data_IF_625911248396
#
_entry.id   IF_625911248396
#
_cell.length_a   1.000
_cell.length_b   1.000
_cell.length_c   1.000
_cell.angle_alpha   90.00
_cell.angle_beta   90.00
_cell.angle_gamma   90.00
#
_symmetry.space_group_name_H-M   'P 1'
#
loop_
_entity.id
_entity.type
_entity.pdbx_description
1 polymer ?
#
# COMPACT_ATOMS: atom_id res chain seq x y z
N UNK A 1 2.99 12.51 -28.56
CA UNK A 1 2.08 11.67 -27.70
C UNK A 1 3.51 11.10 -27.36
N UNK A 2 3.43 11.17 -25.63
CA UNK A 2 4.96 11.13 -25.13
C UNK A 2 4.72 9.24 -24.49
N UNK A 3 5.88 8.75 -24.80
CA UNK A 3 5.44 7.00 -24.91
C UNK A 3 4.93 6.73 -23.89
N UNK A 4 4.22 5.50 -23.22
CA UNK A 4 4.50 5.32 -21.93
C UNK A 4 5.18 5.50 -20.48
N UNK A 5 6.52 4.74 -21.41
CA UNK A 5 7.92 4.78 -20.47
C UNK A 5 8.08 6.37 -20.13
N UNK A 6 8.47 7.22 -20.64
CA UNK A 6 8.59 8.37 -20.70
C UNK A 6 7.69 9.26 -19.67
N UNK A 7 6.48 9.01 -19.53
CA UNK A 7 5.31 9.40 -18.77
C UNK A 7 5.55 8.74 -17.53
N UNK A 8 5.81 7.47 -17.52
CA UNK A 8 5.81 6.50 -16.55
C UNK A 8 7.62 7.11 -15.49
N UNK A 9 8.30 7.51 -16.35
CA UNK A 9 9.22 7.99 -16.03
C UNK A 9 9.31 9.15 -15.17
N UNK A 10 8.43 10.16 -15.45
CA UNK A 10 8.18 11.34 -15.20
C UNK A 10 7.53 10.94 -13.61
N UNK A 11 6.25 10.15 -13.70
CA UNK A 11 5.65 9.90 -12.20
C UNK A 11 6.33 9.20 -11.21
N UNK A 12 7.46 8.44 -12.00
CA UNK A 12 8.09 8.00 -11.01
C UNK A 12 9.09 9.26 -10.01
N UNK A 13 9.74 9.66 -10.61
CA UNK A 13 10.44 11.35 -10.56
C UNK A 13 9.44 11.93 -9.71
N UNK A 14 8.30 11.94 -9.83
CA UNK A 14 7.54 13.10 -8.95
C UNK A 14 7.15 12.43 -7.49
N UNK A 15 6.90 10.99 -7.67
CA UNK A 15 7.07 10.06 -6.39
C UNK A 15 8.26 10.10 -5.88
N UNK A 16 9.12 10.04 -6.00
CA UNK A 16 10.80 10.49 -5.71
C UNK A 16 10.72 12.10 -4.77
N UNK A 17 10.45 12.88 -5.75
CA UNK A 17 10.29 14.52 -5.26
C UNK A 17 9.81 14.38 -4.09
N UNK A 18 8.52 14.06 -4.04
CA UNK A 18 7.59 13.91 -2.92
C UNK A 18 8.17 13.15 -1.49
N UNK A 19 8.36 12.04 -1.96
CA UNK A 19 9.33 11.57 -0.84
C UNK A 19 10.69 12.33 -0.02
N UNK A 20 11.50 13.00 -1.29
CA UNK A 20 12.45 13.88 -0.70
C UNK A 20 11.85 15.24 -0.16
N UNK A 21 10.77 15.58 -0.07
CA UNK A 21 10.43 16.87 0.39
C UNK A 21 9.72 16.24 1.96
N UNK A 22 9.39 15.21 1.74
CA UNK A 22 8.28 14.51 3.09
C UNK A 22 10.00 13.95 4.02
N UNK A 23 10.35 13.94 3.50
CA UNK A 23 12.14 13.52 4.72
C UNK A 23 12.59 15.06 5.12
N UNK A 24 12.34 15.84 4.01
CA UNK A 24 13.24 17.37 5.16
C UNK A 24 12.07 17.95 5.74
N UNK A 25 10.79 17.27 6.16
CA UNK A 25 9.75 17.27 7.23
C UNK A 25 10.04 16.74 8.20
N UNK A 26 10.18 15.47 8.05
CA UNK A 26 11.24 14.51 9.38
C UNK A 26 10.50 13.01 8.90
N UNK A 27 9.32 13.71 7.94
CA UNK A 27 8.71 12.06 7.27
C UNK A 27 9.53 10.83 6.50
N UNK A 28 9.37 9.54 6.94
CA UNK A 28 9.22 8.59 6.16
C UNK A 28 9.75 8.91 4.44
N UNK A 29 10.62 8.05 3.88
CA UNK A 29 10.88 8.37 2.21
C UNK A 29 9.87 7.78 1.61
N UNK A 30 8.49 7.57 1.42
CA UNK A 30 7.86 7.34 0.75
C UNK A 30 6.64 7.77 0.21
N UNK A 31 6.31 8.01 -1.20
CA UNK A 31 5.20 8.68 -1.80
C UNK A 31 4.66 7.45 -2.69
N UNK A 32 3.15 8.00 -2.78
CA UNK A 32 2.35 7.31 -3.74
C UNK A 32 1.91 8.55 -4.62
N UNK A 33 1.78 8.23 -6.16
CA UNK A 33 0.94 8.89 -7.12
C UNK A 33 0.13 7.97 -7.72
N UNK A 34 -1.27 8.70 -7.68
CA UNK A 34 -2.36 7.76 -8.59
C UNK A 34 -3.01 8.62 -9.78
N UNK A 35 -2.71 7.96 -11.07
CA UNK A 35 -2.76 8.82 -12.31
C UNK A 35 -3.57 7.84 -13.32
N UNK A 36 -4.47 8.65 -13.99
CA UNK A 36 -5.76 8.11 -14.55
C UNK A 36 -5.04 7.78 -15.65
N UNK A 37 -5.22 6.69 -15.86
CA UNK A 37 -3.97 5.73 -17.25
C UNK A 37 -4.74 6.99 -18.69
N UNK A 38 -5.91 6.71 -18.94
CA UNK A 38 -6.64 7.24 -19.97
C UNK A 38 -6.19 8.72 -20.27
N UNK A 39 -6.56 8.96 -19.49
CA UNK A 39 -5.87 10.99 -19.24
C UNK A 39 -4.83 10.92 -19.06
N UNK A 40 -4.13 10.63 -18.07
CA UNK A 40 -2.43 10.92 -17.20
C UNK A 40 -2.77 11.93 -16.38
N UNK A 41 -4.04 11.96 -16.15
CA UNK A 41 -4.03 12.98 -15.19
C UNK A 41 -4.26 12.56 -13.43
N UNK A 42 -3.10 13.33 -12.55
CA UNK A 42 -2.95 12.76 -11.53
C UNK A 42 -4.08 12.39 -10.57
N UNK A 43 -5.17 12.28 -10.40
CA UNK A 43 -5.71 11.75 -9.46
C UNK A 43 -5.33 12.04 -7.83
N UNK A 44 -4.57 11.65 -7.58
CA UNK A 44 -4.17 11.66 -6.40
C UNK A 44 -2.69 11.83 -5.86
N UNK A 45 -2.19 12.53 -5.19
CA UNK A 45 -0.17 12.61 -4.32
C UNK A 45 -0.60 12.05 -3.14
N UNK A 46 0.45 11.68 -2.30
CA UNK A 46 0.19 11.56 -0.57
C UNK A 46 1.59 10.83 -0.64
N UNK A 47 2.13 11.11 1.10
CA UNK A 47 3.37 10.64 1.38
C UNK A 47 3.29 9.84 2.59
N UNK A 48 4.37 9.25 2.76
CA UNK A 48 3.92 8.42 4.17
C UNK A 48 3.91 9.40 5.66
N UNK A 49 2.76 9.41 6.11
CA UNK A 49 2.50 9.96 6.95
C UNK A 49 2.43 9.53 8.53
N UNK A 50 3.31 8.62 8.99
CA UNK A 50 3.58 7.61 10.06
C UNK A 50 4.17 8.20 11.21
N UNK A 51 5.30 9.25 10.82
CA UNK A 51 5.63 10.04 11.85
C UNK A 51 5.34 11.69 12.15
N UNK A 52 4.32 11.66 11.71
CA UNK A 52 3.63 12.84 11.24
C UNK A 52 2.11 12.86 11.70
N UNK A 53 1.68 11.28 12.17
CA UNK A 53 0.69 10.92 12.73
C UNK A 53 -0.02 10.25 14.07
N UNK A 54 1.94 9.40 13.93
CA UNK A 54 1.99 8.46 14.82
C UNK A 54 0.60 7.44 14.40
N UNK A 55 0.31 7.37 13.29
CA UNK A 55 -0.57 6.08 12.61
C UNK A 55 -0.05 5.40 11.84
N UNK A 56 0.91 3.79 12.61
CA UNK A 56 1.51 2.81 12.01
C UNK A 56 1.42 2.41 10.61
N UNK A 57 -0.10 2.55 9.95
CA UNK A 57 -1.06 2.14 8.77
C UNK A 57 -0.45 3.48 8.02
N UNK A 58 -0.27 4.55 8.28
CA UNK A 58 -0.23 5.97 7.12
C UNK A 58 0.82 5.91 6.30
N UNK A 59 0.88 4.62 5.62
CA UNK A 59 1.92 4.38 4.62
C UNK A 59 1.28 5.31 3.01
N UNK A 60 2.68 5.91 2.34
CA UNK A 60 2.20 6.69 1.22
C UNK A 60 0.26 6.11 0.33
N UNK A 61 0.88 4.60 0.28
CA UNK A 61 -0.23 4.46 -0.63
C UNK A 61 -1.55 4.11 0.23
N UNK A 62 -1.44 4.07 1.59
CA UNK A 62 -2.85 3.55 2.21
C UNK A 62 -3.32 4.69 2.53
N UNK A 63 -2.52 6.18 2.26
CA UNK A 63 -2.97 7.28 2.49
C UNK A 63 -3.59 8.12 1.52
N UNK A 64 -3.14 7.76 -0.16
CA UNK A 64 -3.74 7.85 -1.26
C UNK A 64 -4.59 7.25 -1.54
N UNK A 65 -5.57 5.63 -0.88
CA UNK A 65 -6.24 5.12 -1.32
C UNK A 65 -7.45 5.74 -0.27
N UNK A 66 -7.00 6.00 1.37
CA UNK A 66 -7.78 6.54 2.01
C UNK A 66 -8.26 8.18 1.41
N UNK A 67 -7.48 8.68 1.20
CA UNK A 67 -8.05 10.20 0.71
C UNK A 67 -8.82 10.20 -0.66
N UNK A 68 -8.76 9.36 -2.00
CA UNK A 68 -9.44 8.71 -2.72
C UNK A 68 -10.58 8.08 -2.51
N UNK A 69 -10.99 7.49 -1.25
CA UNK A 69 -12.25 6.38 -0.53
C UNK A 69 -12.70 7.77 -0.10
N UNK A 70 -12.45 8.72 0.18
CA UNK A 70 -12.99 10.23 1.06
C UNK A 70 -13.62 11.00 -0.16
N UNK A 71 -13.06 10.89 -1.45
CA UNK A 71 -13.76 11.25 -2.83
C UNK A 71 -14.68 10.68 -3.24
N UNK A 72 -14.76 9.34 -2.63
CA UNK A 72 -16.37 8.50 -3.42
C UNK A 72 -15.67 7.74 -4.37
N UNK A 73 -14.06 7.38 -4.22
CA UNK A 73 -13.31 6.55 -5.34
C UNK A 73 -12.61 5.46 -4.42
N UNK A 74 -13.51 4.19 -4.55
CA UNK A 74 -13.06 3.32 -3.85
C UNK A 74 -12.26 1.98 -4.41
N UNK A 75 -12.07 2.05 -5.87
CA UNK A 75 -12.04 1.26 -6.91
C UNK A 75 -10.68 2.30 -7.72
N UNK A 76 -9.85 1.54 -8.48
CA UNK A 76 -8.61 2.03 -9.11
C UNK A 76 -9.01 1.78 -10.65
N UNK A 77 -9.97 0.85 -10.61
CA UNK A 77 -10.06 0.27 -12.49
C UNK A 77 -9.82 1.35 -13.06
N UNK A 78 -8.52 1.55 -14.21
CA UNK A 78 -7.87 2.50 -14.97
C UNK A 78 -7.35 3.16 -14.75
N UNK A 79 -6.50 2.94 -13.30
CA UNK A 79 -5.96 4.11 -12.85
C UNK A 79 -4.12 3.43 -13.01
N UNK A 80 -3.41 3.70 -12.83
CA UNK A 80 -1.49 3.43 -12.82
C UNK A 80 -1.27 3.93 -11.25
N UNK A 81 -0.45 3.30 -10.52
CA UNK A 81 -0.33 3.66 -9.25
C UNK A 81 1.34 3.48 -9.23
N UNK A 82 2.11 4.55 -8.84
CA UNK A 82 3.09 4.96 -9.05
C UNK A 82 4.21 5.36 -7.61
N UNK A 83 5.16 4.38 -7.24
CA UNK A 83 5.51 4.07 -5.72
C UNK A 83 7.10 4.57 -5.58
N UNK A 84 7.47 5.20 -4.56
CA UNK A 84 9.30 5.70 -4.50
C UNK A 84 9.71 3.69 -4.16
N UNK A 85 9.28 2.80 -3.55
CA UNK A 85 9.92 1.73 -3.29
C UNK A 85 9.23 0.54 -3.57
N UNK A 86 9.01 -0.70 -4.01
CA UNK A 86 8.09 -1.96 -3.84
C UNK A 86 7.46 -1.72 -2.71
N UNK A 87 6.09 -2.29 -3.07
CA UNK A 87 4.96 -1.72 -2.09
C UNK A 87 5.32 -3.12 -1.18
N UNK A 88 4.95 -2.65 0.53
CA UNK A 88 4.93 -3.92 2.09
C UNK A 88 3.52 -5.00 1.39
N UNK A 89 3.54 -5.65 2.27
CA UNK A 89 2.53 -6.41 2.36
C UNK A 89 1.37 -5.75 2.85
N UNK A 90 1.18 -4.98 3.82
CA UNK A 90 0.27 -4.13 3.73
C UNK A 90 -0.43 -3.08 2.87
N UNK A 91 0.10 -2.63 2.04
CA UNK A 91 0.04 -1.58 0.49
C UNK A 91 -0.11 -1.92 -0.05
N UNK A 92 0.48 -3.56 -0.37
CA UNK A 92 0.17 -4.56 -1.47
C UNK A 92 -1.10 -5.23 -1.45
N UNK A 93 -1.64 -5.96 -0.25
CA UNK A 93 -2.76 -6.22 -0.03
C UNK A 93 -3.97 -5.10 -0.12
N UNK A 94 -3.72 -3.75 0.44
CA UNK A 94 -4.80 -2.77 -0.23
C UNK A 94 -5.17 -2.40 -1.49
N UNK A 95 -3.71 -2.50 -2.21
CA UNK A 95 -3.63 -2.34 -3.84
C UNK A 95 -4.51 -3.45 -4.30
N UNK A 96 -4.10 -5.03 -3.98
CA UNK A 96 -4.98 -5.74 -4.36
C UNK A 96 -7.05 -5.55 -4.32
N UNK A 97 -6.81 -5.27 -2.92
CA UNK A 97 -8.27 -4.46 -3.20
C UNK A 97 -8.98 -3.43 -3.79
N UNK A 98 -7.90 -2.60 -4.11
CA UNK A 98 -8.32 -1.41 -4.48
C UNK A 98 -7.78 -1.64 -6.27
N UNK A 99 -7.88 -2.20 -6.67
CA UNK A 99 -7.84 -3.05 -7.65
C UNK A 99 -7.07 -2.33 -9.34
N UNK A 100 -5.79 -1.36 -8.76
CA UNK A 100 -5.21 -0.72 -9.70
C UNK A 100 -4.90 -1.68 -11.52
N UNK A 101 -4.49 -0.73 -12.55
CA UNK A 101 -4.10 -1.85 -13.41
C UNK A 101 -2.34 -2.26 -13.61
N UNK A 102 -1.78 -1.72 -12.65
CA UNK A 102 -0.63 -1.73 -12.30
C UNK A 102 0.26 -1.21 -10.98
N UNK A 103 0.76 -1.25 -10.34
CA UNK A 103 2.03 -0.49 -9.56
C UNK A 103 3.73 -0.53 -10.99
N UNK A 104 3.97 0.37 -10.17
CA UNK A 104 4.93 1.39 -11.47
C UNK A 104 6.29 1.67 -9.88
N UNK A 105 7.27 0.85 -9.49
CA UNK A 105 8.04 1.59 -8.49
C UNK A 105 9.57 1.96 -8.77
N UNK A 106 10.21 2.45 -8.24
CA UNK A 106 11.30 3.61 -8.02
C UNK A 106 12.36 2.36 -8.08
N UNK A 107 12.61 2.08 -6.24
CA UNK A 107 13.51 1.01 -5.96
C UNK A 107 13.05 -0.36 -5.40
N UNK A 108 13.81 -1.22 -5.64
CA UNK A 108 13.63 -2.66 -5.11
C UNK A 108 13.81 -2.53 -3.79
N UNK A 109 13.20 -3.31 -3.14
CA UNK A 109 13.61 -3.95 -2.11
C UNK A 109 14.71 -3.84 -1.40
N UNK A 110 15.53 -4.41 -2.43
CA UNK A 110 17.10 -4.55 -1.99
C UNK A 110 17.62 -3.05 -1.96
N UNK A 111 17.75 -2.21 -2.63
CA UNK A 111 17.67 -0.99 -2.83
C UNK A 111 16.88 -0.13 -1.80
N UNK A 112 16.16 -0.42 -1.32
CA UNK A 112 15.95 0.05 -0.20
C UNK A 112 15.86 -0.30 1.01
N UNK A 113 16.98 -1.43 1.19
CA UNK A 113 17.35 -2.36 2.24
C UNK A 113 19.09 -1.88 2.35
N UNK A 114 19.45 -1.08 1.64
CA UNK A 114 20.74 -0.33 1.54
C UNK A 114 21.18 0.69 2.45
N UNK A 115 19.87 1.46 2.91
CA UNK A 115 19.96 2.38 3.19
C UNK A 115 18.48 2.84 4.28
N UNK A 116 18.03 2.29 4.55
CA UNK A 116 16.44 2.38 5.07
C UNK A 116 16.38 1.31 5.69
N UNK A 117 15.74 0.81 7.04
CA UNK A 117 15.16 -0.35 7.57
C UNK A 117 14.29 0.00 8.27
N UNK A 118 13.37 -0.80 7.82
CA UNK A 118 11.66 -1.23 8.42
C UNK A 118 11.05 -2.54 8.89
N UNK A 119 10.16 -2.47 10.11
CA UNK A 119 10.16 -3.15 10.60
C UNK A 119 10.10 -3.47 12.40
N UNK A 120 9.99 -4.49 12.99
CA UNK A 120 9.83 -4.10 14.69
C UNK A 120 10.09 -5.25 14.88
N UNK A 121 9.11 -5.71 16.04
CA UNK A 121 9.34 -6.91 16.89
C UNK A 121 9.63 -8.09 15.97
N UNK A 122 8.46 -8.49 14.71
CA UNK A 122 8.02 -9.79 14.56
C UNK A 122 8.31 -9.68 12.79
N UNK A 123 9.19 -8.65 12.46
CA UNK A 123 9.98 -8.85 11.00
C UNK A 123 10.81 -7.61 10.41
N UNK A 124 11.65 -7.95 10.10
CA UNK A 124 12.31 -6.86 8.80
C UNK A 124 11.80 -6.41 7.06
N UNK A 125 12.22 -5.64 6.98
CA UNK A 125 12.14 -5.49 5.14
C UNK A 125 13.14 -7.06 4.54
N UNK A 126 13.73 -7.58 5.30
CA UNK A 126 14.59 -8.60 4.29
C UNK A 126 13.09 -10.19 5.06
N UNK A 127 12.38 -9.78 5.80
CA UNK A 127 11.81 -11.58 6.45
C UNK A 127 10.50 -11.08 5.89
N UNK A 128 9.73 -9.94 6.09
CA UNK A 128 8.41 -9.33 6.18
C UNK A 128 7.84 -10.11 4.99
N UNK A 129 8.19 -10.26 3.85
CA UNK A 129 7.58 -11.18 2.71
C UNK A 129 6.88 -12.60 3.14
N UNK A 130 8.22 -13.07 3.51
CA UNK A 130 8.20 -14.70 4.02
C UNK A 130 7.30 -14.65 5.50
N UNK A 131 7.06 -14.26 6.02
CA UNK A 131 6.01 -14.25 7.32
C UNK A 131 4.77 -14.15 6.86
N UNK A 132 4.39 -14.05 5.46
CA UNK A 132 2.60 -13.91 5.03
C UNK A 132 2.62 -15.37 4.28
N UNK A 133 3.90 -16.01 3.66
CA UNK A 133 3.50 -16.98 3.62
C UNK A 133 3.78 -18.71 4.60
N UNK A 134 4.34 -18.35 5.45
CA UNK A 134 4.46 -19.23 6.83
C UNK A 134 3.35 -19.69 6.68
N UNK A 135 2.59 -20.80 6.85
CA UNK A 135 1.69 -21.14 8.10
C UNK A 135 1.49 -20.19 9.33
N UNK A 136 0.27 -19.81 9.52
CA UNK A 136 -0.43 -19.12 10.80
C UNK A 136 0.50 -19.66 12.01
N UNK A 137 0.87 -20.86 12.44
CA UNK A 137 1.48 -21.75 13.52
C UNK A 137 3.46 -21.39 13.68
N UNK A 138 3.42 -21.10 12.17
CA UNK A 138 5.14 -20.99 11.68
C UNK A 138 5.26 -19.74 12.00
N UNK A 139 4.42 -18.29 11.86
CA UNK A 139 4.73 -17.13 12.16
C UNK A 139 5.71 -16.50 13.08
N UNK A 140 6.67 -15.54 13.00
CA UNK A 140 6.83 -14.66 14.61
C UNK A 140 6.28 -14.05 14.72
N UNK A 141 4.80 -13.46 14.54
CA UNK A 141 3.96 -13.17 15.60
C UNK A 141 2.80 -14.01 15.68
N UNK A 142 2.65 -14.46 16.96
CA UNK A 142 2.21 -15.76 17.70
C UNK A 142 0.76 -15.87 17.57
N UNK A 143 -0.09 -16.47 17.00
CA UNK A 143 -1.43 -16.37 16.82
C UNK A 143 -1.94 -18.07 17.32
N UNK A 144 -3.19 -17.77 17.57
CA UNK A 144 -3.94 -19.04 18.24
C UNK A 144 -5.48 -19.02 17.95
N UNK A 145 -5.62 -19.96 17.92
CA UNK A 145 -7.48 -20.01 17.58
C UNK A 145 -8.05 -20.47 18.88
N UNK A 146 -8.96 -19.22 19.60
CA UNK A 146 -9.73 -19.56 20.40
C UNK A 146 -10.61 -20.40 20.56
N UNK A 147 -11.50 -21.01 21.88
CA UNK A 147 -12.97 -22.05 21.73
C UNK A 147 -13.97 -20.87 21.87
N UNK A 148 -14.37 -20.87 21.12
CA UNK A 148 -16.21 -20.12 20.71
C UNK A 148 -17.03 -21.25 20.26
N UNK A 149 -18.40 -21.22 20.70
CA UNK A 149 -19.95 -21.81 20.09
C UNK A 149 -19.84 -21.90 18.83
N UNK A 150 -19.78 -20.35 18.34
CA UNK A 150 -20.04 -20.44 16.52
C UNK A 150 -19.12 -19.77 16.13
N UNK A 151 -18.28 -19.60 15.59
CA UNK A 151 -17.27 -18.64 15.00
C UNK A 151 -17.84 -18.32 13.65
N UNK A 152 -18.73 -18.99 13.06
CA UNK A 152 -19.04 -19.21 12.01
C UNK A 152 -20.74 -17.63 11.66
N UNK A 153 -21.09 -17.47 13.18
CA UNK A 153 -22.36 -17.09 12.92
C UNK A 153 -22.15 -15.65 11.78
N UNK A 154 -20.89 -15.05 12.49
CA UNK A 154 -21.46 -13.50 11.74
C UNK A 154 -21.26 -13.37 10.13
N UNK A 155 -20.10 -14.62 9.64
CA UNK A 155 -20.61 -15.10 8.46
C UNK A 155 -21.75 -14.97 7.52
N UNK A 156 -22.15 -16.55 8.19
CA UNK A 156 -23.37 -16.76 7.88
C UNK A 156 -24.77 -15.43 7.98
N UNK A 157 -24.63 -14.37 8.80
CA UNK A 157 -25.96 -13.63 9.00
C UNK A 157 -25.03 -12.66 7.86
N UNK A 158 -23.79 -12.41 7.88
CA UNK A 158 -23.76 -11.23 6.41
C UNK A 158 -24.55 -11.51 5.36
N UNK A 159 -23.92 -12.79 5.01
CA UNK A 159 -24.55 -13.85 3.77
C UNK A 159 -26.00 -13.44 3.29
N UNK A 160 -26.67 -14.02 4.61
CA UNK A 160 -28.62 -13.94 4.55
C UNK A 160 -28.91 -12.61 4.61
N UNK A 161 -28.08 -11.40 4.90
CA UNK A 161 -28.31 -9.94 4.72
C UNK A 161 -28.47 -9.65 3.24
N UNK A 162 -27.36 -9.70 2.83
CA UNK A 162 -26.88 -9.57 1.30
C UNK A 162 -27.01 -10.50 0.24
N UNK A 163 -27.87 -11.14 0.34
CA UNK A 163 -27.79 -12.37 -0.46
C UNK A 163 -28.52 -12.16 -1.95
N UNK A 164 -29.11 -10.77 -1.91
CA UNK A 164 -29.44 -10.70 -3.28
C UNK A 164 -28.66 -8.97 -3.70
N UNK A 165 -27.71 -8.83 -3.28
CA UNK A 165 -26.86 -8.01 -3.73
C UNK A 165 -25.44 -8.11 -4.73
#
# INVERSE_FOLDING_TARGET
MTTTAAADAAHLARSVDLALANVAEGGKPFACVVVERSSGEVLQESTNQVAQSGDVTAHAEITALRALAAAGRTELTGCDVFVTASPCPMCLGALYYAAPERVVYAATREQEGEHYEDGGRYFSLDTFYDEYAKPEADRALPMSQGDVDDPQAPFRRYREAHADD
#
